data_IF_749430461237
#
_entry.id   IF_749430461237
#
_cell.length_a   1.000
_cell.length_b   1.000
_cell.length_c   1.000
_cell.angle_alpha   90.00
_cell.angle_beta   90.00
_cell.angle_gamma   90.00
#
_symmetry.space_group_name_H-M   'P 1'
#
loop_
_entity.id
_entity.type
_entity.pdbx_description
1 polymer ?
#
# COMPACT_ATOMS: atom_id res chain seq x y z
N UNK A 1 -7.37 15.24 9.49
CA UNK A 1 -8.05 15.15 8.50
C UNK A 1 -7.81 13.75 7.75
N UNK A 2 -8.61 12.69 7.69
CA UNK A 2 -8.56 11.50 6.51
C UNK A 2 -8.09 11.87 4.89
N UNK A 3 -7.77 11.81 4.41
CA UNK A 3 -7.43 12.21 3.00
C UNK A 3 -7.81 10.72 2.31
N UNK A 4 -9.06 9.97 1.62
CA UNK A 4 -8.83 9.13 0.77
C UNK A 4 -8.10 9.48 0.02
N UNK A 5 -8.04 10.73 -1.30
CA UNK A 5 -6.49 10.69 -2.06
C UNK A 5 -5.00 10.37 -1.70
N UNK A 6 -5.16 11.09 -0.43
CA UNK A 6 -3.77 10.24 0.03
C UNK A 6 -3.31 9.00 0.58
N UNK A 7 -4.06 8.14 0.87
CA UNK A 7 -4.55 7.27 1.10
C UNK A 7 -4.50 6.01 0.31
N UNK A 8 -5.32 6.45 -0.79
CA UNK A 8 -4.77 5.83 -2.12
C UNK A 8 -3.77 5.67 -2.58
N UNK A 9 -2.83 6.70 -2.63
CA UNK A 9 -1.30 7.15 -2.77
C UNK A 9 -0.64 6.34 -2.17
N UNK A 10 -0.56 6.18 -0.54
CA UNK A 10 0.09 5.32 0.48
C UNK A 10 -0.13 4.28 -0.55
N UNK A 11 -1.15 3.62 -0.62
CA UNK A 11 -1.83 1.89 -0.70
C UNK A 11 -0.61 1.48 -1.90
N UNK A 12 -0.97 2.71 -3.16
CA UNK A 12 -0.09 2.14 -4.30
C UNK A 12 1.60 2.44 -4.45
N UNK A 13 1.91 3.16 -3.17
CA UNK A 13 3.87 3.41 -2.90
C UNK A 13 3.81 2.28 -2.29
N UNK A 14 2.94 1.67 -1.18
CA UNK A 14 3.63 0.65 -0.68
C UNK A 14 3.92 -0.65 -1.74
N UNK A 15 2.82 -0.97 -2.71
CA UNK A 15 3.49 -2.19 -3.54
C UNK A 15 4.58 -1.56 -3.82
N UNK A 16 4.94 -0.29 -4.32
CA UNK A 16 5.72 0.24 -5.38
C UNK A 16 7.54 -0.07 -4.16
N UNK A 17 7.21 0.44 -3.18
CA UNK A 17 8.49 0.10 -2.42
C UNK A 17 8.93 -1.56 -2.23
N UNK A 18 7.58 -2.16 -2.09
CA UNK A 18 7.70 -3.43 -1.53
C UNK A 18 8.28 -4.34 -3.09
N UNK A 19 8.09 -3.99 -4.05
CA UNK A 19 9.19 -4.76 -5.15
C UNK A 19 10.04 -3.72 -5.33
N UNK A 20 10.19 -2.80 -4.72
CA UNK A 20 12.07 -2.65 -5.20
C UNK A 20 13.06 -3.31 -4.29
N UNK A 21 12.44 -3.16 -3.09
CA UNK A 21 13.21 -3.90 -1.96
C UNK A 21 13.37 -5.45 -2.46
N UNK A 22 12.64 -5.96 -3.21
CA UNK A 22 12.46 -7.26 -3.87
C UNK A 22 13.69 -7.77 -4.48
N UNK A 23 13.54 -6.70 -5.45
CA UNK A 23 14.61 -6.47 -6.69
C UNK A 23 15.97 -6.01 -6.27
N UNK A 24 15.84 -5.41 -4.96
CA UNK A 24 17.53 -5.37 -4.17
C UNK A 24 18.15 -6.47 -3.63
N UNK A 25 16.98 -6.87 -2.78
CA UNK A 25 17.37 -8.29 -2.41
C UNK A 25 17.97 -9.00 -3.09
N UNK A 26 16.96 -9.41 -4.06
CA UNK A 26 17.34 -10.68 -5.27
C UNK A 26 18.74 -10.16 -5.91
N UNK A 27 18.85 -8.42 -6.20
CA UNK A 27 20.11 -8.14 -7.18
C UNK A 27 21.57 -8.59 -6.04
N UNK A 28 20.99 -8.43 -4.36
CA UNK A 28 22.48 -8.76 -3.66
C UNK A 28 22.52 -10.21 -3.74
N UNK A 29 21.36 -11.16 -3.43
CA UNK A 29 22.01 -12.37 -3.68
C UNK A 29 22.47 -12.87 -4.91
N UNK A 30 22.51 -12.04 -5.63
CA UNK A 30 23.02 -13.01 -7.07
C UNK A 30 24.36 -12.17 -6.92
N UNK A 31 25.06 -10.86 -6.58
CA UNK A 31 26.43 -10.67 -6.39
C UNK A 31 26.94 -11.32 -5.77
N UNK A 32 25.94 -12.03 -4.80
CA UNK A 32 26.48 -13.00 -3.58
C UNK A 32 26.99 -13.94 -4.05
N UNK A 33 26.59 -14.71 -4.89
CA UNK A 33 26.66 -15.90 -5.26
C UNK A 33 27.77 -15.99 -6.45
N UNK A 34 28.09 -14.60 -7.49
CA UNK A 34 29.14 -14.51 -8.75
C UNK A 34 30.28 -14.26 -7.36
N UNK A 35 30.15 -13.78 -6.31
CA UNK A 35 31.40 -13.67 -5.66
C UNK A 35 32.13 -14.77 -5.11
N UNK A 36 30.90 -15.88 -4.41
CA UNK A 36 31.46 -17.28 -4.41
C UNK A 36 32.58 -17.53 -4.95
N UNK A 37 31.89 -17.83 -6.07
CA UNK A 37 32.62 -18.69 -7.35
C UNK A 37 33.67 -18.01 -7.73
N UNK A 38 33.96 -16.53 -7.46
CA UNK A 38 34.99 -15.80 -8.73
C UNK A 38 35.85 -14.91 -7.68
N UNK A 39 36.75 -15.14 -6.87
CA UNK A 39 37.94 -14.32 -6.22
C UNK A 39 38.00 -12.99 -7.00
N UNK A 40 37.19 -11.68 -6.65
CA UNK A 40 38.21 -10.64 -7.76
C UNK A 40 37.77 -9.39 -6.30
N UNK A 41 38.89 -8.34 -6.54
CA UNK A 41 38.87 -7.48 -5.51
C UNK A 41 37.59 -6.15 -5.59
N UNK A 42 37.57 -5.38 -4.82
CA UNK A 42 37.36 -4.56 -4.44
C UNK A 42 36.30 -4.03 -5.07
N UNK A 43 35.56 -3.78 -6.36
CA UNK A 43 34.51 -3.23 -6.90
C UNK A 43 33.02 -4.02 -6.68
N UNK A 44 32.87 -5.42 -6.56
CA UNK A 44 31.99 -5.85 -5.89
C UNK A 44 31.80 -6.27 -5.00
N UNK A 45 32.96 -5.82 -3.89
CA UNK A 45 32.40 -5.49 -2.52
C UNK A 45 31.46 -4.34 -2.69
N UNK A 46 31.93 -3.38 -2.89
CA UNK A 46 31.46 -1.67 -2.72
C UNK A 46 29.81 -1.86 -3.06
N UNK A 47 29.71 -2.51 -4.13
CA UNK A 47 28.09 -3.20 -5.39
C UNK A 47 27.13 -3.69 -4.25
N UNK A 48 28.12 -4.52 -3.33
CA UNK A 48 26.89 -5.23 -2.19
C UNK A 48 26.88 -4.47 -0.69
N UNK A 49 27.71 -3.69 -0.91
CA UNK A 49 27.82 -2.91 0.36
C UNK A 49 26.52 -1.42 0.08
N UNK A 50 26.99 -0.89 -1.57
CA UNK A 50 25.41 -0.38 -1.72
C UNK A 50 24.68 -0.73 -1.82
N UNK A 51 23.84 -1.93 -2.19
CA UNK A 51 23.04 -2.69 -2.23
C UNK A 51 22.43 -2.51 -1.01
N UNK A 52 22.90 -2.65 0.01
CA UNK A 52 22.50 -3.23 1.48
C UNK A 52 22.13 -1.50 2.04
N UNK A 53 22.73 -0.62 1.49
CA UNK A 53 22.21 0.64 1.69
C UNK A 53 21.20 0.88 0.97
N UNK A 54 21.09 0.88 -0.30
CA UNK A 54 19.46 0.36 -0.93
C UNK A 54 18.47 0.13 -0.16
N UNK A 55 18.73 -1.16 0.34
CA UNK A 55 17.55 -1.94 0.75
C UNK A 55 16.66 -1.04 2.18
N UNK A 56 18.12 -0.82 3.34
CA UNK A 56 17.74 -0.02 4.33
C UNK A 56 17.25 0.86 3.88
N UNK A 57 17.60 1.82 3.00
CA UNK A 57 16.72 3.19 2.84
C UNK A 57 15.86 2.59 2.32
N UNK A 58 15.24 1.84 1.42
CA UNK A 58 13.95 1.45 1.21
C UNK A 58 12.85 0.64 2.18
N UNK A 59 13.58 0.16 3.04
CA UNK A 59 13.05 -0.38 4.23
C UNK A 59 12.48 0.69 5.37
N UNK A 60 13.17 2.14 5.50
CA UNK A 60 13.00 3.16 6.35
C UNK A 60 11.81 3.59 5.65
N UNK A 61 11.43 4.18 4.05
CA UNK A 61 10.79 4.79 3.82
C UNK A 61 9.24 4.18 3.50
N UNK A 62 9.31 2.47 3.74
CA UNK A 62 8.49 1.48 3.34
C UNK A 62 7.70 1.85 5.02
N UNK A 63 8.50 1.98 6.43
CA UNK A 63 8.23 1.85 7.47
C UNK A 63 7.45 3.57 7.28
N UNK A 64 7.79 4.27 7.17
CA UNK A 64 7.07 5.74 7.30
C UNK A 64 5.81 6.00 6.45
N UNK A 65 5.84 5.05 5.55
CA UNK A 65 4.48 4.96 4.20
C UNK A 65 3.78 3.95 5.31
N UNK A 66 4.20 3.04 6.01
CA UNK A 66 3.49 1.98 6.90
C UNK A 66 2.42 2.81 7.76
N UNK A 67 3.41 3.79 8.32
CA UNK A 67 2.81 4.18 9.86
C UNK A 67 1.58 5.35 9.32
N UNK A 68 2.10 6.13 8.03
CA UNK A 68 0.97 7.15 8.17
C UNK A 68 -0.14 6.71 7.32
N UNK A 69 0.01 5.04 6.89
CA UNK A 69 -1.68 4.58 6.59
C UNK A 69 -1.92 4.30 7.74
N UNK A 70 -1.73 3.21 8.62
CA UNK A 70 -1.66 2.54 9.55
C UNK A 70 -2.76 3.51 10.32
N UNK A 71 -1.98 4.89 11.05
CA UNK A 71 -2.71 6.20 11.17
C UNK A 71 -4.17 6.26 10.57
N UNK A 72 -3.99 7.01 9.47
CA UNK A 72 -5.32 7.05 8.95
C UNK A 72 -6.30 5.75 8.75
N UNK A 73 -6.04 4.18 8.73
CA UNK A 73 -6.70 3.05 8.52
C UNK A 73 -7.58 2.79 10.07
N UNK A 74 -6.65 3.31 10.78
CA UNK A 74 -7.47 3.49 12.41
C UNK A 74 -8.27 4.32 12.72
N UNK A 75 -8.10 5.52 12.21
CA UNK A 75 -8.75 6.70 12.15
C UNK A 75 -10.35 6.54 11.15
N UNK A 76 -10.11 6.28 9.77
CA UNK A 76 -11.20 5.83 9.03
C UNK A 76 -12.25 4.36 9.54
N UNK A 77 -11.37 3.15 10.09
CA UNK A 77 -12.55 1.98 10.66
C UNK A 77 -13.93 2.37 11.26
N UNK A 78 -13.20 3.27 12.39
CA UNK A 78 -14.86 3.51 13.14
C UNK A 78 -16.20 4.07 12.07
N UNK A 79 -15.52 5.12 11.21
CA UNK A 79 -16.47 5.68 10.53
C UNK A 79 -16.84 5.20 9.64
N UNK A 80 -16.55 3.98 8.57
CA UNK A 80 -16.74 2.94 8.03
C UNK A 80 -18.15 2.66 8.90
N UNK A 81 -17.59 2.33 9.79
CA UNK A 81 -18.84 1.26 10.35
C UNK A 81 -20.18 2.12 10.33
N UNK A 82 -20.03 3.64 10.62
CA UNK A 82 -21.10 4.27 10.22
C UNK A 82 -21.89 4.33 9.41
N UNK A 83 -21.36 3.76 8.25
CA UNK A 83 -22.11 3.74 6.79
C UNK A 83 -23.34 2.48 7.03
N UNK A 84 -25.01 2.77 6.21
CA UNK A 84 -25.75 2.10 6.95
C UNK A 84 -25.61 0.58 5.79
N UNK A 85 -25.09 0.92 4.50
CA UNK A 85 -25.05 0.04 3.59
C UNK A 85 -24.35 -1.14 3.68
N UNK A 86 -24.47 -2.77 3.82
CA UNK A 86 -23.53 -3.57 3.79
C UNK A 86 -22.25 -3.47 2.83
N UNK A 87 -22.94 -3.38 1.61
CA UNK A 87 -21.68 -3.46 0.48
C UNK A 87 -20.97 -2.31 0.47
N UNK A 88 -21.49 -0.74 0.94
CA UNK A 88 -20.44 0.14 1.23
C UNK A 88 -19.20 -0.02 2.11
N UNK A 89 -20.11 -0.40 3.18
CA UNK A 89 -18.92 -0.98 4.70
C UNK A 89 -17.74 -1.68 3.61
N UNK A 90 -18.56 -3.30 2.86
CA UNK A 90 -17.25 -4.18 2.81
C UNK A 90 -16.10 -3.57 1.90
N UNK A 91 -17.24 -2.89 0.82
CA UNK A 91 -15.87 -2.28 -0.42
C UNK A 91 -14.91 -1.10 0.05
N UNK A 92 -15.13 -0.44 1.13
CA UNK A 92 -14.64 0.43 1.60
C UNK A 92 -13.86 -0.12 2.73
N UNK A 93 -14.19 -1.52 3.58
CA UNK A 93 -12.97 -1.76 4.02
C UNK A 93 -11.81 -2.67 3.92
N UNK A 94 -12.11 -3.03 2.18
CA UNK A 94 -11.47 -3.94 1.56
C UNK A 94 -10.10 -2.95 0.47
N UNK A 95 -10.91 -2.14 -0.04
CA UNK A 95 -10.10 -0.72 -0.18
C UNK A 95 -9.03 -0.28 0.23
N UNK A 96 -9.56 0.47 1.52
CA UNK A 96 -8.61 1.08 2.36
C UNK A 96 -8.42 0.58 3.45
N UNK A 97 -8.60 -0.46 3.99
CA UNK A 97 -7.53 -1.39 5.19
C UNK A 97 -7.68 -2.52 4.66
N UNK A 98 -7.59 -3.28 3.98
CA UNK A 98 -7.02 -4.42 3.20
C UNK A 98 -6.11 -4.13 2.17
N UNK A 99 -6.50 -2.82 1.52
CA UNK A 99 -5.60 -2.70 0.35
C UNK A 99 -5.61 -3.13 -0.93
N UNK A 100 -7.28 -3.84 -1.19
CA UNK A 100 -7.65 -4.23 -2.40
C UNK A 100 -7.78 -2.88 -3.47
N UNK A 101 -7.34 -3.59 -4.81
CA UNK A 101 -7.85 -2.78 -5.91
C UNK A 101 -9.03 -3.45 -5.85
N UNK A 102 -10.00 -1.68 -6.78
CA UNK A 102 -11.24 -2.15 -7.06
C UNK A 102 -11.48 -3.14 -7.74
N UNK A 103 -10.75 -4.56 -8.85
CA UNK A 103 -10.51 -5.21 -9.72
C UNK A 103 -10.90 -6.29 -8.37
N UNK A 104 -9.84 -6.61 -7.60
CA UNK A 104 -9.86 -8.03 -6.65
C UNK A 104 -11.55 -7.24 -5.88
N UNK A 105 -11.06 -6.28 -5.41
CA UNK A 105 -12.97 -6.43 -4.73
C UNK A 105 -13.74 -6.67 -5.50
N UNK A 106 -13.93 -6.71 -6.44
CA UNK A 106 -15.09 -7.25 -7.60
C UNK A 106 -14.99 -8.78 -7.59
N UNK A 107 -13.99 -9.25 -7.54
CA UNK A 107 -13.46 -10.99 -7.61
C UNK A 107 -14.04 -11.35 -6.18
N UNK A 108 -14.10 -10.52 -5.29
CA UNK A 108 -14.05 -11.00 -4.05
C UNK A 108 -15.31 -10.94 -3.36
N UNK A 109 -16.22 -9.81 -3.70
CA UNK A 109 -17.68 -10.20 -3.32
C UNK A 109 -18.67 -10.37 -4.36
N UNK A 110 -17.91 -11.00 -5.65
CA UNK A 110 -18.54 -11.75 -6.87
C UNK A 110 -19.64 -10.67 -7.68
N UNK A 111 -19.19 -9.37 -7.60
CA UNK A 111 -19.57 -8.29 -8.35
C UNK A 111 -18.57 -7.57 -9.51
N UNK A 112 -19.85 -7.16 -10.29
CA UNK A 112 -18.58 -6.41 -11.56
C UNK A 112 -17.78 -5.38 -10.97
N UNK A 113 -16.90 -4.94 -11.85
CA UNK A 113 -15.98 -3.86 -11.47
C UNK A 113 -16.58 -2.50 -11.34
N UNK A 114 -17.53 -2.42 -12.74
CA UNK A 114 -18.51 -1.29 -12.65
C UNK A 114 -19.43 -1.14 -11.33
N UNK A 115 -19.69 -2.33 -10.60
CA UNK A 115 -20.68 -2.13 -9.05
C UNK A 115 -20.21 -1.84 -8.01
N UNK A 116 -18.20 -2.28 -7.86
CA UNK A 116 -17.62 -1.96 -7.03
C UNK A 116 -17.19 -0.61 -7.19
N UNK A 117 -16.82 0.22 -8.34
CA UNK A 117 -16.40 1.83 -8.37
C UNK A 117 -17.82 2.61 -7.85
N UNK A 118 -19.39 2.18 -8.58
CA UNK A 118 -20.12 2.98 -7.92
C UNK A 118 -20.10 2.92 -6.41
N UNK A 119 -20.63 1.81 -5.42
CA UNK A 119 -20.65 1.32 -4.46
C UNK A 119 -19.07 2.63 -3.60
N UNK A 120 -17.87 2.05 -4.07
CA UNK A 120 -17.17 3.09 -3.67
C UNK A 120 -17.37 4.27 -3.85
N UNK A 121 -17.36 5.05 -4.63
CA UNK A 121 -17.99 6.46 -4.85
C UNK A 121 -19.19 7.01 -4.12
N UNK A 122 -19.73 5.95 -3.86
CA UNK A 122 -21.18 6.29 -3.20
C UNK A 122 -20.49 6.58 -1.39
N UNK A 123 -19.94 5.20 -1.41
CA UNK A 123 -19.40 5.47 -0.08
C UNK A 123 -18.39 6.46 0.74
N UNK A 124 -17.94 6.58 -0.38
CA UNK A 124 -16.61 8.05 0.03
C UNK A 124 -17.70 9.16 -0.16
N UNK A 125 -18.61 9.60 -0.68
CA UNK A 125 -19.10 10.51 -0.91
C UNK A 125 -19.93 10.59 0.33
N UNK A 126 -20.34 9.55 0.68
CA UNK A 126 -21.43 9.76 2.43
C UNK A 126 -20.58 9.95 3.54
N UNK A 127 -19.30 9.35 3.40
CA UNK A 127 -18.34 10.13 4.33
C UNK A 127 -17.69 11.55 4.35
N UNK A 128 -17.68 11.95 3.05
CA UNK A 128 -17.08 12.97 2.89
C UNK A 128 -18.33 14.03 3.89
N UNK A 129 -19.67 13.91 3.51
CA UNK A 129 -20.72 14.49 3.59
C UNK A 129 -21.11 14.26 5.40
N UNK A 130 -20.94 13.39 5.29
CA UNK A 130 -21.22 13.16 7.24
C UNK A 130 -19.93 13.24 8.02
N UNK A 131 -18.96 13.32 7.66
CA UNK A 131 -18.13 13.39 7.99
C UNK A 131 -16.67 15.01 7.75
N UNK A 132 -17.19 16.26 7.40
CA UNK A 132 -16.50 17.17 6.33
C UNK A 132 -15.42 17.67 7.02
N UNK A 133 -15.51 17.55 8.47
CA UNK A 133 -14.22 17.66 9.38
C UNK A 133 -13.15 16.59 9.62
N UNK A 134 -13.58 15.81 9.23
CA UNK A 134 -12.92 14.46 9.12
C UNK A 134 -12.34 13.57 7.94
N UNK A 135 -13.08 13.40 7.15
CA UNK A 135 -12.87 12.82 5.91
C UNK A 135 -12.75 13.64 4.61
N UNK A 136 -12.15 13.78 3.82
CA UNK A 136 -11.82 14.81 2.36
C UNK A 136 -11.76 13.42 1.52
N UNK A 137 -11.98 13.86 0.30
CA UNK A 137 -12.48 12.64 -1.00
C UNK A 137 -10.68 12.77 -1.83
#
# INVERSE_FOLDING_TARGET
MINLFRMRQLLRQTVKVQWKIEQEEARATKITTVLTGMPRGGGQHDQVQDGAIRVAELRDAYREIMEELETAQSALDPLISELEDADDRAVMRLRYIKGFSPEDIAEAIHRTDRSVYYYLSRAEDQLARRFPDKVSK
#
